data_IF_316598710070
#
_entry.id   IF_316598710070
#
_cell.length_a   1.000
_cell.length_b   1.000
_cell.length_c   1.000
_cell.angle_alpha   90.00
_cell.angle_beta   90.00
_cell.angle_gamma   90.00
#
_symmetry.space_group_name_H-M   'P 1'
#
loop_
_entity.id
_entity.type
_entity.pdbx_description
1 polymer ?
#
# COMPACT_ATOMS: atom_id res chain seq x y z
N UNK A 1 -65.71 -7.51 -21.77
CA UNK A 1 -64.82 -6.40 -21.72
C UNK A 1 -64.71 -6.79 -19.52
N UNK A 2 -63.62 -7.14 -19.58
CA UNK A 2 -63.00 -6.95 -18.46
C UNK A 2 -61.60 -7.09 -18.68
N UNK A 3 -60.57 -6.28 -18.43
CA UNK A 3 -58.76 -6.99 -18.50
C UNK A 3 -57.88 -5.51 -18.82
N UNK A 4 -58.16 -4.87 -17.60
CA UNK A 4 -57.62 -3.50 -17.63
C UNK A 4 -57.08 -2.74 -16.28
N UNK A 5 -56.64 -3.89 -15.02
CA UNK A 5 -56.78 -3.35 -13.61
C UNK A 5 -55.43 -4.12 -12.88
N UNK A 6 -54.27 -4.56 -13.32
CA UNK A 6 -53.15 -5.01 -12.53
C UNK A 6 -51.71 -4.94 -12.90
N UNK A 7 -51.62 -3.85 -13.70
CA UNK A 7 -50.28 -3.40 -13.79
C UNK A 7 -49.96 -1.80 -13.17
N UNK A 8 -50.70 -1.13 -12.54
CA UNK A 8 -50.46 -0.02 -11.80
C UNK A 8 -49.81 -0.21 -10.23
N UNK A 9 -49.97 -1.18 -9.42
CA UNK A 9 -49.39 -1.93 -8.37
C UNK A 9 -48.24 -1.83 -8.02
N UNK A 10 -47.28 -2.15 -9.24
CA UNK A 10 -46.21 -3.16 -8.93
C UNK A 10 -45.12 -1.74 -9.68
N UNK A 11 -45.74 -0.21 -10.43
CA UNK A 11 -44.72 0.63 -10.74
C UNK A 11 -44.69 2.03 -9.32
N UNK A 12 -45.37 1.81 -8.80
CA UNK A 12 -45.93 2.51 -7.77
C UNK A 12 -45.07 2.29 -6.53
N UNK A 13 -45.22 0.88 -6.66
CA UNK A 13 -44.39 0.20 -5.42
C UNK A 13 -42.71 0.83 -5.72
N UNK A 14 -41.69 0.61 -7.04
CA UNK A 14 -40.33 0.37 -7.43
C UNK A 14 -40.10 2.44 -7.38
N UNK A 15 -41.13 3.24 -8.09
CA UNK A 15 -41.05 4.45 -7.96
C UNK A 15 -40.60 4.69 -5.73
N UNK A 16 -41.15 4.41 -5.03
CA UNK A 16 -41.30 4.56 -3.54
C UNK A 16 -40.09 3.88 -3.29
N UNK A 17 -39.74 2.91 -3.39
CA UNK A 17 -38.49 2.61 -3.27
C UNK A 17 -37.05 3.06 -4.32
N UNK A 18 -37.05 3.80 -4.83
CA UNK A 18 -35.81 4.49 -5.72
C UNK A 18 -36.26 5.77 -5.06
N UNK A 19 -37.16 6.56 -4.73
CA UNK A 19 -37.02 7.54 -3.71
C UNK A 19 -36.40 7.62 -2.43
N UNK A 20 -36.71 6.28 -1.66
CA UNK A 20 -36.64 6.02 -0.53
C UNK A 20 -34.73 6.05 -0.11
N UNK A 21 -34.27 5.27 -1.43
CA UNK A 21 -32.69 5.19 -1.57
C UNK A 21 -32.36 6.57 -2.17
N UNK A 22 -32.39 7.17 -2.32
CA UNK A 22 -32.40 8.85 -2.74
C UNK A 22 -32.41 9.61 -1.43
N UNK A 23 -33.16 9.60 -0.37
CA UNK A 23 -33.04 10.24 0.95
C UNK A 23 -32.04 10.03 1.47
N UNK A 24 -32.04 8.60 1.92
CA UNK A 24 -30.74 7.96 2.55
C UNK A 24 -29.58 8.37 2.31
N UNK A 25 -29.36 8.14 1.41
CA UNK A 25 -28.08 8.63 0.23
C UNK A 25 -27.71 10.32 0.75
N UNK A 26 -28.95 11.19 0.76
CA UNK A 26 -28.46 12.23 1.14
C UNK A 26 -28.37 12.35 2.63
N UNK A 27 -28.54 11.89 3.35
CA UNK A 27 -28.51 11.54 4.70
C UNK A 27 -27.34 11.36 5.27
N UNK A 28 -26.79 10.19 4.52
CA UNK A 28 -25.18 9.47 4.70
C UNK A 28 -23.92 11.20 4.71
N UNK A 29 -24.55 12.24 3.26
CA UNK A 29 -23.76 12.73 2.32
C UNK A 29 -23.53 13.92 3.69
N UNK A 30 -24.77 14.45 4.15
CA UNK A 30 -24.99 15.44 5.19
C UNK A 30 -23.95 14.88 6.69
N UNK A 31 -24.47 14.01 6.73
CA UNK A 31 -23.47 12.98 7.92
C UNK A 31 -22.18 12.97 7.90
N UNK A 32 -21.58 12.89 6.49
CA UNK A 32 -20.06 12.76 6.22
C UNK A 32 -19.60 14.24 6.79
N UNK A 33 -20.36 15.34 5.80
CA UNK A 33 -19.95 16.47 5.53
C UNK A 33 -19.99 17.21 6.94
N UNK A 34 -20.61 17.44 8.05
CA UNK A 34 -21.15 17.69 9.50
C UNK A 34 -19.60 17.13 10.13
N UNK A 35 -19.55 16.09 10.13
CA UNK A 35 -18.05 15.03 10.79
C UNK A 35 -16.67 15.92 9.94
N UNK A 36 -16.48 16.50 8.94
CA UNK A 36 -15.60 16.97 8.70
C UNK A 36 -15.23 18.65 9.12
N UNK A 37 -16.33 18.91 9.35
CA UNK A 37 -16.22 20.91 9.39
C UNK A 37 -15.83 20.60 11.06
N UNK A 38 -15.82 19.83 11.95
CA UNK A 38 -15.74 19.57 13.03
C UNK A 38 -14.26 19.28 13.57
N UNK A 39 -13.38 18.83 12.62
CA UNK A 39 -12.15 18.46 13.13
C UNK A 39 -10.98 18.72 11.29
N UNK A 40 -10.74 20.33 12.01
CA UNK A 40 -9.83 20.58 10.29
C UNK A 40 -8.59 20.30 10.85
N UNK A 41 -7.91 19.43 12.18
CA UNK A 41 -6.65 19.46 12.03
C UNK A 41 -5.90 18.15 11.82
N UNK A 42 -6.83 17.02 10.90
CA UNK A 42 -5.98 15.90 10.36
C UNK A 42 -5.85 15.79 9.19
N UNK A 43 -4.93 16.72 8.46
CA UNK A 43 -4.34 16.48 7.11
C UNK A 43 -2.85 17.71 7.32
N UNK A 44 -2.07 16.90 6.95
CA UNK A 44 -0.79 17.08 6.25
C UNK A 44 0.29 17.49 7.36
N UNK A 45 1.33 16.25 8.06
CA UNK A 45 2.66 16.45 7.63
C UNK A 45 3.43 15.37 6.62
N UNK A 46 4.23 15.71 5.91
CA UNK A 46 5.28 14.29 5.03
C UNK A 46 6.53 14.31 5.71
N UNK A 47 6.45 13.23 6.97
CA UNK A 47 7.82 12.70 7.40
C UNK A 47 9.16 12.44 6.34
N UNK A 48 10.37 13.16 6.04
CA UNK A 48 10.98 12.72 5.00
C UNK A 48 12.07 11.74 5.50
N UNK A 49 12.34 10.87 4.17
CA UNK A 49 13.25 9.37 4.49
C UNK A 49 14.39 9.75 4.77
N UNK A 50 14.16 8.01 6.28
CA UNK A 50 15.26 8.15 7.12
C UNK A 50 15.61 7.03 6.50
N UNK A 51 16.83 7.23 6.03
CA UNK A 51 18.29 6.60 5.71
C UNK A 51 18.81 5.84 6.32
N UNK A 52 19.27 4.46 6.01
CA UNK A 52 19.66 3.46 7.15
C UNK A 52 20.81 3.66 7.71
N UNK A 53 21.02 3.83 8.58
CA UNK A 53 22.33 4.03 9.85
C UNK A 53 22.36 2.80 10.12
N UNK A 54 22.91 1.84 9.48
CA UNK A 54 23.93 0.73 10.49
C UNK A 54 24.72 1.68 11.83
N UNK A 55 23.91 0.92 13.05
CA UNK A 55 25.02 0.94 14.13
C UNK A 55 24.92 -0.44 14.35
N UNK A 56 26.43 -0.89 14.26
CA UNK A 56 27.30 -1.83 15.16
C UNK A 56 26.87 -1.99 16.79
N UNK A 57 26.66 -3.16 17.43
CA UNK A 57 26.66 -3.51 18.32
C UNK A 57 27.65 -3.06 19.09
N UNK A 58 27.91 -2.50 19.87
CA UNK A 58 29.08 -1.61 20.97
C UNK A 58 29.46 -2.74 21.84
N UNK A 59 30.48 -3.92 21.58
CA UNK A 59 30.83 -4.70 22.34
C UNK A 59 30.93 -4.71 24.26
N UNK A 60 30.42 -5.39 24.72
CA UNK A 60 30.72 -5.59 26.34
C UNK A 60 30.44 -6.39 26.66
N UNK A 61 31.30 -7.52 27.32
CA UNK A 61 31.18 -8.88 27.84
C UNK A 61 30.33 -9.99 27.17
N UNK A 62 30.93 -11.11 26.64
CA UNK A 62 30.89 -12.03 26.57
C UNK A 62 31.46 -12.90 27.70
N UNK A 63 30.07 -13.42 28.19
CA UNK A 63 30.45 -14.71 29.23
C UNK A 63 29.39 -15.85 29.16
N UNK A 64 29.81 -16.79 28.76
CA UNK A 64 30.06 -18.20 27.65
C UNK A 64 28.59 -18.57 28.59
N UNK A 65 27.34 -18.72 27.81
CA UNK A 65 26.06 -19.80 28.16
C UNK A 65 25.36 -19.47 26.48
N UNK A 66 25.58 -20.60 25.83
CA UNK A 66 25.47 -20.79 24.70
C UNK A 66 25.08 -22.64 25.17
N UNK A 67 24.10 -23.08 24.57
CA UNK A 67 23.18 -24.64 24.37
C UNK A 67 22.43 -25.00 25.81
N UNK A 68 21.89 -24.05 26.83
CA UNK A 68 20.72 -24.96 27.78
C UNK A 68 19.83 -23.75 28.05
N UNK A 69 19.44 -23.17 26.90
CA UNK A 69 17.89 -22.05 26.75
C UNK A 69 16.49 -22.36 25.69
N UNK A 70 16.67 -23.45 25.18
CA UNK A 70 15.64 -23.84 24.59
C UNK A 70 14.76 -24.93 24.59
N UNK A 71 15.10 -25.83 25.96
CA UNK A 71 14.34 -26.51 26.80
C UNK A 71 13.52 -25.93 27.82
N UNK A 72 13.76 -24.76 28.45
CA UNK A 72 13.65 -24.45 29.75
C UNK A 72 12.22 -23.35 29.99
N UNK A 73 11.83 -23.06 28.44
CA UNK A 73 10.19 -22.03 28.74
C UNK A 73 9.59 -22.73 28.83
N UNK A 74 9.49 -24.27 28.63
CA UNK A 74 8.24 -24.79 29.10
C UNK A 74 7.91 -25.03 30.76
N UNK A 75 8.92 -24.69 31.56
CA UNK A 75 8.59 -24.69 33.15
C UNK A 75 8.50 -23.68 33.69
N UNK A 76 9.34 -22.70 33.41
CA UNK A 76 9.73 -21.55 34.53
C UNK A 76 10.22 -20.04 33.86
N UNK A 77 9.61 -19.12 34.03
CA UNK A 77 9.46 -17.50 33.47
C UNK A 77 11.13 -17.38 33.17
N UNK A 78 11.38 -16.56 32.24
CA UNK A 78 13.32 -16.19 32.43
C UNK A 78 12.84 -14.68 32.85
N UNK A 79 11.94 -14.14 32.96
CA UNK A 79 11.57 -13.31 33.80
C UNK A 79 10.29 -12.99 34.77
N UNK A 80 9.94 -12.40 35.89
CA UNK A 80 8.70 -13.02 36.19
C UNK A 80 7.31 -12.31 35.49
N UNK A 81 7.64 -11.09 35.00
CA UNK A 81 6.56 -10.59 34.10
C UNK A 81 7.21 -10.58 33.06
N UNK A 82 5.86 -10.71 31.89
CA UNK A 82 6.75 -10.48 30.72
C UNK A 82 5.62 -11.49 29.31
N UNK A 83 5.99 -11.45 27.96
CA UNK A 83 5.58 -12.17 27.22
C UNK A 83 6.90 -12.41 26.76
N UNK A 84 6.84 -14.54 26.19
CA UNK A 84 7.91 -14.83 25.74
C UNK A 84 7.79 -15.71 24.26
N UNK A 85 8.08 -15.75 23.64
CA UNK A 85 8.16 -16.58 22.14
C UNK A 85 8.56 -18.17 22.63
N UNK A 86 7.64 -18.74 21.76
CA UNK A 86 8.07 -20.02 22.21
C UNK A 86 9.28 -20.50 20.93
N UNK A 87 10.06 -21.30 21.41
CA UNK A 87 11.44 -21.64 20.68
C UNK A 87 11.33 -22.50 19.28
N UNK A 88 10.19 -22.94 18.97
CA UNK A 88 9.09 -23.98 17.40
C UNK A 88 8.54 -23.18 17.04
N UNK A 89 7.51 -22.68 17.88
CA UNK A 89 6.03 -22.43 17.02
C UNK A 89 6.30 -20.58 17.15
N UNK A 90 5.95 -19.76 16.02
CA UNK A 90 5.79 -18.28 15.52
C UNK A 90 4.37 -17.63 16.07
N UNK A 91 3.47 -18.71 16.24
CA UNK A 91 2.36 -18.17 16.81
C UNK A 91 1.99 -18.52 18.25
N UNK A 92 2.93 -19.14 18.84
CA UNK A 92 2.87 -19.23 20.52
C UNK A 92 3.94 -18.55 21.73
N UNK A 93 2.97 -18.47 22.44
CA UNK A 93 3.93 -17.89 23.37
C UNK A 93 3.74 -17.87 24.96
N UNK A 94 4.61 -17.41 26.01
CA UNK A 94 3.83 -17.24 27.33
C UNK A 94 3.84 -16.41 27.72
N UNK A 95 2.50 -16.02 28.72
CA UNK A 95 2.23 -14.98 29.62
C UNK A 95 3.07 -15.24 30.51
N UNK A 96 3.80 -14.15 31.30
CA UNK A 96 4.53 -14.76 32.49
C UNK A 96 3.83 -13.58 33.59
N UNK A 97 3.58 -14.13 34.92
CA UNK A 97 3.33 -13.37 35.89
C UNK A 97 3.56 -13.61 37.38
N UNK A 98 4.35 -13.00 37.72
CA UNK A 98 5.26 -13.57 39.17
C UNK A 98 5.34 -15.15 39.15
N UNK A 99 6.21 -15.34 37.87
CA UNK A 99 6.70 -16.02 37.80
C UNK A 99 5.98 -17.42 37.42
N UNK A 100 4.86 -17.03 36.89
CA UNK A 100 3.53 -18.28 36.62
C UNK A 100 3.59 -18.42 35.44
N UNK A 101 3.81 -19.22 34.44
CA UNK A 101 3.69 -19.59 32.85
C UNK A 101 2.06 -19.84 32.49
N UNK A 102 1.22 -18.88 31.75
CA UNK A 102 0.12 -18.97 30.76
C UNK A 102 0.71 -19.01 29.51
N UNK A 103 0.58 -20.80 28.96
CA UNK A 103 0.19 -20.74 27.54
C UNK A 103 -0.59 -20.13 26.55
N UNK A 104 -0.34 -19.41 25.84
CA UNK A 104 -1.13 -18.75 24.49
C UNK A 104 -0.62 -18.54 22.89
N UNK A 105 -1.70 -18.73 22.31
CA UNK A 105 -1.72 -18.68 20.84
C UNK A 105 -1.69 -17.23 20.09
N UNK A 106 -1.18 -16.76 19.17
CA UNK A 106 -1.72 -15.78 18.34
C UNK A 106 -2.71 -15.94 18.09
N UNK A 107 -3.65 -15.30 17.31
CA UNK A 107 -5.21 -15.38 16.54
C UNK A 107 -4.05 -16.36 15.46
N UNK A 108 -5.26 -17.15 14.44
CA UNK A 108 -4.92 -18.34 13.80
C UNK A 108 -4.60 -16.94 12.71
N UNK A 109 -3.35 -17.36 12.20
CA UNK A 109 -2.93 -16.06 10.29
C UNK A 109 -2.19 -15.05 11.12
N UNK A 110 -2.06 -15.06 12.53
CA UNK A 110 -0.88 -14.01 12.96
C UNK A 110 0.35 -14.94 13.84
N UNK A 111 1.13 -13.77 14.14
CA UNK A 111 2.63 -14.59 14.81
C UNK A 111 2.92 -13.79 16.19
N UNK A 112 2.97 -14.22 16.77
CA UNK A 112 4.19 -13.10 18.72
C UNK A 112 4.78 -12.46 17.93
N UNK A 113 5.17 -11.20 18.08
CA UNK A 113 5.99 -10.47 18.05
C UNK A 113 6.58 -10.35 19.84
N UNK A 114 8.19 -10.70 19.47
CA UNK A 114 8.79 -10.64 20.50
C UNK A 114 9.62 -9.13 20.83
N UNK A 115 9.68 -8.53 20.18
CA UNK A 115 10.31 -6.82 20.20
C UNK A 115 10.38 -6.48 21.59
N UNK A 116 9.27 -6.45 22.08
CA UNK A 116 8.68 -5.69 23.48
C UNK A 116 8.42 -6.68 24.07
N UNK A 117 8.98 -7.10 25.32
CA UNK A 117 8.73 -8.27 26.28
C UNK A 117 7.39 -7.76 27.16
N UNK A 118 7.33 -6.37 27.18
CA UNK A 118 6.11 -5.44 27.78
C UNK A 118 4.29 -5.76 27.49
N UNK A 119 4.19 -6.30 25.98
CA UNK A 119 3.65 -5.93 24.58
C UNK A 119 2.73 -7.08 24.78
N UNK A 120 1.88 -7.82 25.00
CA UNK A 120 1.07 -9.13 24.26
C UNK A 120 0.70 -8.31 22.67
N UNK A 121 1.72 -8.59 21.92
CA UNK A 121 1.83 -8.37 20.50
C UNK A 121 1.80 -10.01 19.71
N UNK A 122 0.28 -9.77 18.46
CA UNK A 122 0.60 -10.63 17.52
C UNK A 122 0.52 -9.10 16.39
N UNK A 123 1.66 -9.78 15.56
CA UNK A 123 1.47 -9.08 14.22
C UNK A 123 1.46 -10.18 12.97
N UNK A 124 1.10 -9.70 11.66
CA UNK A 124 1.69 -10.43 10.54
C UNK A 124 2.72 -11.02 10.09
N UNK A 125 2.88 -12.07 9.57
CA UNK A 125 4.07 -12.78 9.11
C UNK A 125 4.87 -12.51 8.37
N UNK A 126 4.36 -11.48 7.54
CA UNK A 126 5.33 -10.18 6.98
C UNK A 126 6.68 -9.11 7.35
N UNK A 127 5.98 -9.07 8.83
CA UNK A 127 7.00 -8.58 9.53
C UNK A 127 8.03 -9.26 10.65
N UNK A 128 7.44 -10.36 10.36
CA UNK A 128 8.52 -10.93 12.17
C UNK A 128 9.31 -12.41 11.43
N UNK A 129 10.21 -12.83 12.14
CA UNK A 129 10.77 -13.14 11.40
C UNK A 129 10.97 -15.02 12.18
N UNK A 130 9.89 -15.73 11.52
CA UNK A 130 9.85 -16.88 12.16
C UNK A 130 10.96 -17.90 11.69
N UNK A 131 11.88 -17.65 10.97
CA UNK A 131 12.38 -18.60 10.47
C UNK A 131 13.41 -19.73 11.16
N UNK A 132 13.85 -19.12 12.67
CA UNK A 132 14.00 -20.15 13.69
C UNK A 132 13.02 -20.83 14.34
N UNK A 133 11.99 -20.44 14.36
CA UNK A 133 10.48 -21.03 15.11
C UNK A 133 9.36 -21.27 14.32
N UNK A 134 9.16 -22.12 12.76
CA UNK A 134 8.56 -21.94 11.87
C UNK A 134 6.89 -22.64 12.18
N UNK A 135 7.27 -23.64 13.16
CA UNK A 135 5.71 -24.05 13.34
C UNK A 135 4.87 -23.54 13.75
N UNK A 136 3.42 -23.42 13.34
CA UNK A 136 2.26 -22.67 13.05
C UNK A 136 1.01 -23.58 13.73
N UNK A 137 -0.23 -23.25 14.65
CA UNK A 137 -1.14 -23.51 14.63
C UNK A 137 -1.84 -24.21 13.51
N UNK A 138 -2.66 -25.08 13.74
CA UNK A 138 -3.89 -25.94 12.73
C UNK A 138 -4.52 -24.70 12.21
N UNK A 139 -4.16 -24.75 10.66
CA UNK A 139 -4.80 -23.45 10.18
C UNK A 139 -6.49 -23.68 10.43
N UNK A 140 -7.34 -22.48 10.42
CA UNK A 140 -8.53 -22.50 10.42
C UNK A 140 -9.30 -21.90 9.45
N UNK A 141 -9.61 -22.41 8.26
CA UNK A 141 -10.10 -21.89 6.99
C UNK A 141 -11.41 -21.56 6.98
N UNK A 142 -11.54 -20.58 6.58
CA UNK A 142 -13.21 -20.08 5.78
C UNK A 142 -13.09 -19.58 4.24
N UNK A 143 -14.34 -19.15 3.81
CA UNK A 143 -14.25 -18.73 2.41
C UNK A 143 -13.44 -17.68 2.07
N UNK A 144 -12.44 -17.49 1.12
CA UNK A 144 -11.74 -17.04 0.70
C UNK A 144 -10.05 -16.52 1.42
N UNK A 145 -10.36 -17.12 3.00
CA UNK A 145 -9.41 -16.99 3.82
C UNK A 145 -8.63 -18.27 4.51
N UNK A 146 -7.50 -18.63 3.76
CA UNK A 146 -6.55 -20.01 4.39
C UNK A 146 -6.54 -20.41 6.01
N UNK A 147 -6.64 -19.25 6.62
CA UNK A 147 -6.13 -18.84 8.20
C UNK A 147 -7.46 -17.66 7.99
N UNK A 148 -7.54 -17.24 9.52
CA UNK A 148 -8.48 -16.37 10.06
C UNK A 148 -8.25 -14.88 9.79
N UNK A 149 -7.02 -14.46 9.74
CA UNK A 149 -6.46 -13.77 9.44
C UNK A 149 -5.12 -13.15 8.63
N UNK A 150 -5.14 -12.20 7.94
CA UNK A 150 -4.16 -12.17 7.06
C UNK A 150 -4.41 -11.88 5.50
N UNK A 151 -3.43 -11.70 4.45
CA UNK A 151 -3.48 -11.17 2.94
C UNK A 151 -3.25 -12.80 1.97
N UNK A 152 -4.03 -13.22 1.25
CA UNK A 152 -4.35 -14.31 0.54
C UNK A 152 -4.24 -14.03 -1.19
N UNK A 153 -4.03 -14.99 -1.74
CA UNK A 153 -4.49 -14.51 -3.33
C UNK A 153 -5.63 -15.05 -3.13
N UNK A 154 -6.32 -14.31 -4.89
CA UNK A 154 -7.49 -14.92 -5.19
C UNK A 154 -7.59 -16.13 -5.53
N UNK A 155 -8.65 -17.62 -4.71
CA UNK A 155 -8.39 -18.00 -5.86
C UNK A 155 -9.45 -18.89 -6.97
N UNK A 156 -9.50 -17.40 -7.72
CA UNK A 156 -9.87 -17.39 -8.73
C UNK A 156 -9.02 -17.26 -10.15
N UNK A 157 -7.65 -17.29 -9.68
CA UNK A 157 -6.72 -17.24 -10.39
C UNK A 157 -6.32 -15.83 -10.58
N UNK A 158 -7.43 -15.00 -10.72
CA UNK A 158 -7.37 -13.26 -10.66
C UNK A 158 -5.99 -13.48 -9.98
N UNK A 159 -5.06 -12.39 -10.66
CA UNK A 159 -3.39 -12.18 -10.42
C UNK A 159 -3.34 -10.66 -9.54
N UNK A 160 -4.08 -9.70 -9.71
CA UNK A 160 -4.49 -8.66 -9.45
C UNK A 160 -5.17 -8.67 -8.20
N UNK A 161 -6.18 -9.40 -7.96
CA UNK A 161 -6.77 -9.80 -6.63
C UNK A 161 -6.13 -10.30 -5.62
N UNK A 162 -6.37 -10.03 -4.08
CA UNK A 162 -6.43 -10.85 -2.94
C UNK A 162 -7.29 -10.21 -1.99
N UNK A 163 -7.53 -11.05 -1.27
CA UNK A 163 -8.49 -11.12 0.05
C UNK A 163 -7.80 -10.36 1.62
N UNK A 164 -8.34 -10.00 1.93
CA UNK A 164 -7.73 -9.69 3.28
C UNK A 164 -8.78 -9.78 4.11
N UNK A 165 -8.30 -10.66 5.32
CA UNK A 165 -8.82 -11.70 6.32
C UNK A 165 -8.90 -10.70 7.18
N UNK A 166 -10.19 -10.64 8.44
CA UNK A 166 -10.09 -10.50 9.62
C UNK A 166 -11.11 -11.29 10.09
N UNK A 167 -10.55 -12.12 11.04
CA UNK A 167 -11.44 -13.28 11.67
C UNK A 167 -12.06 -14.32 10.97
N UNK A 168 -11.60 -14.25 9.62
CA UNK A 168 -12.72 -15.63 9.02
C UNK A 168 -13.42 -14.65 8.03
N UNK A 169 -13.34 -13.19 8.10
CA UNK A 169 -14.37 -12.05 7.02
C UNK A 169 -13.20 -11.72 6.05
N UNK A 170 -13.30 -12.09 4.88
CA UNK A 170 -12.72 -11.09 3.35
C UNK A 170 -13.62 -9.95 3.17
N UNK A 171 -12.16 -9.35 2.88
CA UNK A 171 -12.31 -7.88 1.97
C UNK A 171 -11.69 -8.48 0.67
N UNK A 172 -12.52 -8.40 -0.62
CA UNK A 172 -11.88 -8.79 -1.84
C UNK A 172 -10.91 -7.14 -2.07
N UNK A 173 -9.34 -7.05 -2.51
CA UNK A 173 -8.87 -6.03 -2.87
C UNK A 173 -8.08 -6.52 -4.65
N UNK A 174 -8.33 -5.15 -4.65
CA UNK A 174 -7.39 -5.00 -6.61
C UNK A 174 -6.48 -4.35 -6.31
N UNK A 175 -4.87 -5.18 -6.67
CA UNK A 175 -4.46 -4.25 -6.93
C UNK A 175 -4.00 -3.15 -7.92
N UNK A 176 -3.02 -1.58 -7.78
CA UNK A 176 -3.05 -1.24 -8.26
C UNK A 176 -2.51 -1.49 -9.61
N UNK A 177 -3.14 -0.88 -10.87
CA UNK A 177 -2.62 -1.29 -12.50
C UNK A 177 -1.76 -2.05 -12.58
N UNK A 178 -1.63 -3.34 -13.11
CA UNK A 178 -0.47 -3.52 -13.70
C UNK A 178 0.75 -4.30 -12.66
N UNK A 179 0.10 -4.35 -11.39
CA UNK A 179 0.74 -5.28 -10.36
C UNK A 179 0.14 -6.38 -9.86
N UNK A 180 0.32 -7.54 -9.29
CA UNK A 180 0.02 -8.45 -8.68
C UNK A 180 0.33 -8.75 -7.26
N UNK A 181 -0.78 -9.64 -6.60
CA UNK A 181 -0.57 -9.90 -5.35
C UNK A 181 0.50 -11.17 -4.85
N UNK A 182 1.75 -10.59 -3.87
CA UNK A 182 2.86 -11.27 -3.95
C UNK A 182 2.27 -12.05 -2.41
N UNK A 183 1.88 -13.24 -2.46
CA UNK A 183 1.51 -13.56 -1.30
C UNK A 183 3.41 -14.19 -0.25
N UNK A 184 4.10 -13.43 -0.56
CA UNK A 184 5.12 -14.07 0.13
C UNK A 184 5.66 -12.44 1.03
N UNK A 185 5.32 -11.50 0.11
CA UNK A 185 5.19 -10.62 1.06
C UNK A 185 4.17 -9.70 1.68
N UNK A 186 3.09 -10.42 1.07
CA UNK A 186 1.63 -9.60 1.67
C UNK A 186 1.30 -8.40 1.00
N UNK A 187 2.06 -7.73 -0.10
CA UNK A 187 1.98 -6.55 -0.84
C UNK A 187 1.82 -6.98 -2.00
N UNK A 188 0.92 -6.09 -3.05
CA UNK A 188 0.85 -5.90 -4.54
C UNK A 188 2.18 -5.41 -5.23
N UNK A 189 3.15 -6.31 -5.91
CA UNK A 189 4.29 -6.03 -6.45
C UNK A 189 4.59 -6.13 -8.22
N UNK A 190 5.75 -5.63 -8.82
CA UNK A 190 5.81 -5.97 -10.33
C UNK A 190 5.25 -7.72 -10.35
N UNK A 191 4.84 -8.52 -11.42
CA UNK A 191 4.91 -9.78 -11.77
C UNK A 191 5.95 -10.65 -11.32
N UNK A 192 7.20 -10.58 -12.32
CA UNK A 192 8.13 -10.66 -12.03
C UNK A 192 8.86 -10.81 -10.89
N UNK A 193 8.72 -9.70 -10.00
CA UNK A 193 9.11 -10.13 -8.85
C UNK A 193 8.10 -10.88 -7.68
N UNK A 194 7.20 -11.17 -7.96
CA UNK A 194 6.17 -11.49 -7.23
C UNK A 194 6.42 -13.21 -7.32
N UNK A 195 6.90 -13.49 -8.87
CA UNK A 195 7.07 -15.03 -9.02
C UNK A 195 5.69 -16.19 -9.18
N UNK A 196 4.50 -15.51 -9.58
CA UNK A 196 3.72 -16.30 -9.38
C UNK A 196 3.52 -16.80 -10.59
N UNK A 197 3.25 -18.25 -10.39
CA UNK A 197 2.71 -18.94 -11.83
C UNK A 197 1.81 -18.78 -12.77
N UNK A 198 1.65 -18.24 -13.84
CA UNK A 198 0.53 -17.71 -14.82
C UNK A 198 0.38 -16.22 -14.40
N UNK A 199 0.75 -15.69 -13.75
CA UNK A 199 0.58 -14.33 -13.78
C UNK A 199 2.13 -13.28 -13.98
N UNK A 200 2.50 -13.66 -15.11
CA UNK A 200 4.50 -12.71 -16.01
C UNK A 200 3.63 -11.56 -16.46
N UNK A 201 4.39 -10.72 -16.47
CA UNK A 201 3.82 -9.37 -17.50
C UNK A 201 3.04 -9.68 -18.76
N UNK A 202 4.11 -10.91 -19.16
CA UNK A 202 3.13 -10.90 -20.32
C UNK A 202 1.76 -11.32 -20.43
N UNK A 203 1.55 -12.26 -19.35
CA UNK A 203 0.04 -12.53 -18.81
C UNK A 203 -1.18 -11.60 -18.46
N UNK A 204 -0.32 -10.70 -16.99
CA UNK A 204 -0.97 -9.25 -16.90
C UNK A 204 -1.58 -8.79 -18.15
N UNK A 205 -0.61 -8.27 -18.64
CA UNK A 205 -0.46 -6.88 -20.10
C UNK A 205 -1.78 -7.43 -21.12
N UNK A 206 -1.02 -9.09 -22.02
CA UNK A 206 -1.78 -9.64 -22.90
C UNK A 206 -0.60 -8.87 -23.26
N UNK A 207 0.53 -8.79 -23.82
CA UNK A 207 1.63 -7.76 -24.87
C UNK A 207 2.58 -8.93 -24.66
N UNK A 208 3.20 -9.09 -25.68
CA UNK A 208 4.69 -9.42 -25.48
C UNK A 208 5.98 -8.80 -26.26
N UNK A 209 6.92 -8.56 -26.10
CA UNK A 209 7.92 -7.50 -26.15
C UNK A 209 8.56 -7.98 -27.88
N UNK A 210 8.99 -7.15 -28.50
CA UNK A 210 9.31 -7.24 -29.89
C UNK A 210 10.82 -7.64 -29.33
N UNK A 211 11.30 -8.49 -30.33
CA UNK A 211 12.86 -9.57 -29.56
C UNK A 211 13.65 -8.60 -30.39
N UNK A 212 14.04 -7.69 -29.47
CA UNK A 212 15.38 -7.08 -30.41
C UNK A 212 17.16 -7.57 -30.07
N UNK A 213 18.32 -6.60 -30.40
CA UNK A 213 19.40 -7.21 -30.32
C UNK A 213 19.93 -6.89 -28.47
N UNK A 214 20.31 -6.74 -27.61
CA UNK A 214 21.11 -6.85 -26.68
C UNK A 214 21.54 -5.56 -26.44
N UNK A 215 21.79 -4.74 -27.44
CA UNK A 215 22.33 -2.85 -27.45
C UNK A 215 20.78 -2.48 -27.24
N UNK A 216 19.87 -2.90 -27.94
CA UNK A 216 18.42 -1.99 -27.85
C UNK A 216 17.74 -2.61 -26.59
N UNK A 217 17.89 -3.92 -26.27
CA UNK A 217 17.39 -4.11 -25.02
C UNK A 217 17.80 -3.71 -23.73
N UNK A 218 18.97 -3.08 -23.61
CA UNK A 218 19.32 -2.03 -22.23
C UNK A 218 18.40 -0.93 -22.27
N UNK A 219 18.58 -0.67 -23.23
CA UNK A 219 17.74 1.12 -23.49
C UNK A 219 16.35 0.85 -22.90
N UNK A 220 16.04 -0.30 -22.78
CA UNK A 220 14.40 -0.53 -22.48
C UNK A 220 13.15 0.26 -23.43
N UNK A 221 13.38 -0.45 -24.89
CA UNK A 221 12.44 0.03 -25.57
C UNK A 221 11.15 0.10 -25.73
N UNK A 222 10.64 1.25 -25.76
CA UNK A 222 9.29 1.67 -26.29
C UNK A 222 8.27 1.44 -26.98
N UNK A 223 6.72 1.07 -26.49
CA UNK A 223 6.17 0.65 -28.02
C UNK A 223 4.55 1.07 -27.63
N UNK A 224 3.93 1.49 -28.78
CA UNK A 224 2.36 1.65 -28.52
C UNK A 224 1.32 0.80 -28.04
N UNK A 225 0.69 0.80 -27.41
CA UNK A 225 -0.59 -0.03 -26.97
C UNK A 225 -1.30 0.35 -27.80
N UNK A 226 -1.31 -1.60 -28.53
CA UNK A 226 -2.43 -1.27 -29.77
C UNK A 226 -3.99 -0.33 -29.52
N UNK A 227 -4.50 -0.88 -28.28
CA UNK A 227 -5.95 -0.20 -28.14
C UNK A 227 -5.80 0.46 -27.18
N UNK A 228 -5.16 1.46 -27.16
CA UNK A 228 -4.91 2.85 -26.34
C UNK A 228 -3.87 3.65 -26.51
N UNK A 229 -4.20 4.61 -27.31
CA UNK A 229 -3.11 5.54 -27.63
C UNK A 229 -2.80 6.19 -26.43
N UNK A 230 -3.34 6.38 -24.80
CA UNK A 230 -2.83 6.82 -23.96
C UNK A 230 -1.79 5.91 -23.49
N UNK A 231 -1.89 4.92 -23.64
CA UNK A 231 -0.80 4.26 -23.56
C UNK A 231 0.09 3.85 -24.00
N UNK A 232 1.61 2.81 -23.61
CA UNK A 232 2.77 2.17 -24.17
C UNK A 232 3.45 1.04 -23.16
N UNK A 233 4.30 0.37 -24.04
CA UNK A 233 4.75 -0.65 -23.31
C UNK A 233 6.75 -0.09 -22.88
N UNK A 234 6.87 -0.52 -22.02
CA UNK A 234 8.46 -0.21 -21.65
C UNK A 234 8.93 -1.42 -21.50
N UNK A 235 9.69 -1.94 -22.57
CA UNK A 235 10.28 -3.54 -22.23
C UNK A 235 11.49 -3.24 -21.62
N UNK A 236 11.34 -3.91 -20.22
CA UNK A 236 12.85 -4.13 -19.54
C UNK A 236 13.64 -5.18 -20.00
N UNK A 237 14.74 -4.77 -20.32
CA UNK A 237 15.63 -5.50 -20.46
C UNK A 237 15.09 -6.34 -22.01
N UNK A 238 14.71 -5.30 -22.49
CA UNK A 238 13.66 -5.96 -24.06
C UNK A 238 12.76 -7.12 -23.78
N UNK A 239 12.32 -7.63 -23.03
CA UNK A 239 11.67 -8.97 -22.34
C UNK A 239 10.44 -8.95 -21.49
N UNK A 240 10.62 -7.95 -20.73
CA UNK A 240 9.80 -7.96 -19.88
C UNK A 240 8.71 -6.66 -20.09
N UNK A 241 7.68 -7.18 -19.95
CA UNK A 241 6.26 -5.19 -20.83
C UNK A 241 5.95 -4.94 -18.99
N UNK A 242 6.08 -3.12 -19.67
CA UNK A 242 5.45 -2.54 -18.40
C UNK A 242 4.68 -1.52 -19.37
N UNK A 243 3.32 -1.94 -18.60
CA UNK A 243 2.39 -0.63 -19.69
C UNK A 243 2.23 0.90 -18.21
N UNK A 244 2.81 1.76 -19.24
CA UNK A 244 2.70 2.95 -18.73
C UNK A 244 1.49 4.21 -19.64
N UNK A 245 1.77 5.23 -19.25
CA UNK A 245 0.57 6.16 -19.45
C UNK A 245 1.33 7.53 -19.47
N UNK A 246 0.98 8.05 -20.70
CA UNK A 246 1.01 9.75 -20.70
C UNK A 246 0.12 10.52 -20.33
N UNK A 247 0.72 11.57 -20.33
CA UNK A 247 -0.71 12.57 -19.74
C UNK A 247 -1.74 12.99 -20.03
N UNK A 248 -2.58 12.80 -19.35
CA UNK A 248 -4.21 13.02 -19.61
C UNK A 248 -4.28 14.38 -20.80
N UNK A 249 -4.41 14.18 -22.50
CA UNK A 249 -4.06 14.84 -22.97
C UNK A 249 -3.03 14.77 -24.00
N UNK A 250 -2.36 14.17 -24.01
CA UNK A 250 -1.14 13.76 -24.50
C UNK A 250 -1.64 11.86 -24.99
N UNK A 251 -0.65 11.53 -26.08
CA UNK A 251 -0.54 10.43 -26.59
C UNK A 251 0.43 9.61 -26.72
N UNK A 252 0.99 8.50 -26.97
CA UNK A 252 2.37 8.06 -27.38
C UNK A 252 2.13 7.90 -28.81
N UNK A 253 3.17 8.83 -29.21
CA UNK A 253 3.82 8.59 -30.78
C UNK A 253 4.77 7.81 -30.92
N UNK A 254 4.66 6.68 -31.97
CA UNK A 254 5.40 5.39 -31.91
C UNK A 254 6.43 5.69 -32.76
N UNK A 255 6.03 6.71 -33.72
CA UNK A 255 7.82 7.28 -34.50
C UNK A 255 8.48 7.63 -33.64
N UNK A 256 8.23 8.68 -32.72
CA UNK A 256 9.46 9.62 -32.09
C UNK A 256 9.49 8.66 -30.98
N UNK A 257 8.83 7.88 -30.17
CA UNK A 257 9.02 6.89 -28.95
C UNK A 257 8.58 7.74 -27.98
N UNK A 258 7.78 8.80 -27.55
CA UNK A 258 7.29 9.86 -26.84
C UNK A 258 6.42 9.89 -26.77
N UNK A 259 5.47 10.64 -25.57
CA UNK A 259 4.28 11.25 -25.06
C UNK A 259 4.55 12.54 -26.19
N UNK A 260 3.23 12.71 -26.93
CA UNK A 260 3.10 13.97 -27.62
C UNK A 260 1.68 14.34 -27.23
N UNK A 261 1.66 15.28 -27.99
CA UNK A 261 -0.11 16.08 -28.31
C UNK A 261 -0.77 15.33 -29.17
N UNK A 262 -2.45 14.59 -28.16
CA UNK A 262 -3.15 13.72 -29.31
C UNK A 262 -3.05 14.14 -30.52
N UNK A 263 -3.72 15.78 -30.52
CA UNK A 263 -3.35 16.94 -31.95
C UNK A 263 -2.47 16.55 -32.81
N UNK A 264 -1.19 16.07 -32.90
CA UNK A 264 -0.36 16.60 -33.36
C UNK A 264 0.31 14.68 -33.65
N UNK A 265 -0.37 13.96 -33.29
CA UNK A 265 -0.32 12.38 -33.46
C UNK A 265 -1.18 11.97 -34.73
N UNK A 266 -1.31 11.97 -35.72
CA UNK A 266 -2.32 12.04 -36.55
C UNK A 266 -3.08 10.74 -36.38
N UNK A 267 -2.49 9.51 -36.08
CA UNK A 267 -3.30 8.03 -35.91
C UNK A 267 -4.31 8.33 -34.29
N UNK A 268 -3.75 9.19 -33.75
CA UNK A 268 -4.69 9.07 -32.68
C UNK A 268 -5.16 10.52 -32.23
N UNK A 269 -5.47 11.38 -33.11
CA UNK A 269 -5.59 13.08 -33.04
C UNK A 269 -6.94 13.22 -32.39
N UNK A 270 -7.92 12.34 -32.56
CA UNK A 270 -9.60 11.92 -32.31
C UNK A 270 -9.15 11.47 -31.28
N UNK A 271 -8.40 10.67 -30.58
CA UNK A 271 -8.50 9.56 -29.25
C UNK A 271 -9.45 10.40 -27.88
N UNK A 272 -9.17 11.96 -27.66
CA UNK A 272 -10.01 12.50 -27.04
C UNK A 272 -10.80 13.22 -26.85
N UNK A 273 -11.45 12.91 -28.18
CA UNK A 273 -12.70 13.76 -28.98
C UNK A 273 -14.13 13.43 -27.81
N UNK A 274 -14.22 12.88 -27.60
CA UNK A 274 -15.17 11.89 -26.12
C UNK A 274 -14.94 11.87 -24.63
N UNK A 275 -13.34 12.68 -24.25
CA UNK A 275 -13.16 12.67 -22.84
C UNK A 275 -13.43 13.70 -22.59
N UNK A 276 -12.77 14.90 -23.60
CA UNK A 276 -12.35 15.61 -23.36
C UNK A 276 -12.97 17.21 -24.25
N UNK A 277 -13.24 18.17 -24.41
CA UNK A 277 -13.80 19.30 -24.87
C UNK A 277 -12.32 19.85 -25.66
N UNK A 278 -12.21 20.09 -26.62
CA UNK A 278 -11.01 21.24 -27.47
C UNK A 278 -10.61 22.13 -26.92
N UNK A 279 -11.59 22.46 -26.08
CA UNK A 279 -10.90 23.59 -24.80
C UNK A 279 -9.85 23.02 -23.51
N UNK A 280 -10.68 21.86 -23.14
CA UNK A 280 -10.01 21.46 -21.95
C UNK A 280 -8.38 21.16 -22.36
N UNK A 281 -8.42 20.25 -23.89
CA UNK A 281 -7.44 19.97 -24.12
C UNK A 281 -6.25 20.84 -24.50
N UNK A 282 -6.93 22.06 -24.91
CA UNK A 282 -5.87 23.61 -24.81
C UNK A 282 -5.43 23.95 -23.69
N UNK A 283 -6.46 24.25 -22.19
CA UNK A 283 -6.17 24.39 -20.98
C UNK A 283 -5.18 23.38 -20.81
N UNK A 284 -4.91 22.08 -21.35
CA UNK A 284 -3.68 20.93 -20.74
C UNK A 284 -2.56 21.13 -20.96
N UNK A 285 -2.61 21.67 -22.89
CA UNK A 285 -1.16 22.04 -23.33
C UNK A 285 -0.40 23.16 -23.06
N UNK A 286 -1.54 24.16 -22.81
CA UNK A 286 -1.19 25.79 -22.63
C UNK A 286 -1.61 25.76 -20.99
N UNK A 287 -1.50 25.26 -19.94
CA UNK A 287 -2.18 25.54 -18.64
C UNK A 287 -1.92 27.00 -18.55
N UNK A 288 -2.90 27.98 -17.69
CA UNK A 288 -2.49 29.27 -17.51
C UNK A 288 -1.85 29.43 -16.69
N UNK A 289 -0.90 30.65 -17.39
CA UNK A 289 0.42 31.04 -16.09
C UNK A 289 -0.30 31.45 -14.72
N UNK A 290 -0.68 31.02 -13.94
CA UNK A 290 -0.91 31.60 -12.73
C UNK A 290 0.25 32.47 -12.28
N UNK A 291 0.11 34.01 -12.07
CA UNK A 291 0.80 35.07 -11.78
C UNK A 291 0.46 34.79 -9.95
N UNK A 292 2.08 34.06 -9.72
CA UNK A 292 2.47 33.88 -8.69
C UNK A 292 2.17 35.05 -7.64
N UNK A 293 1.34 35.47 -6.34
CA UNK A 293 0.91 36.20 -5.87
C UNK A 293 1.81 37.78 -5.82
N UNK A 294 2.45 38.55 -6.07
CA UNK A 294 3.02 39.46 -6.02
C UNK A 294 3.69 40.12 -4.58
N UNK A 295 5.23 39.56 -4.60
CA UNK A 295 5.81 39.17 -2.73
C UNK A 295 5.45 40.23 -2.55
N UNK A 296 4.64 40.26 -0.97
CA UNK A 296 4.28 41.31 -0.05
C UNK A 296 5.72 41.81 0.19
N UNK A 297 5.91 43.30 0.39
CA UNK A 297 6.60 43.87 0.09
C UNK A 297 7.06 43.51 1.61
N UNK A 298 8.45 44.15 1.96
CA UNK A 298 9.73 44.07 3.35
C UNK A 298 9.15 44.08 4.29
N UNK A 299 8.42 42.76 5.11
CA UNK A 299 8.13 43.53 6.80
C UNK A 299 9.16 44.04 7.26
N UNK A 300 8.57 44.98 8.02
CA UNK A 300 9.47 45.91 9.32
C UNK A 300 9.92 45.10 9.93
N UNK A 301 10.71 44.53 10.21
CA UNK A 301 11.98 43.63 11.51
C UNK A 301 12.34 44.33 12.37
N UNK A 302 11.24 44.34 13.75
CA UNK A 302 10.91 45.22 14.88
C UNK A 302 12.68 44.60 15.11
N UNK A 303 13.06 45.24 15.26
CA UNK A 303 15.12 45.48 16.12
C UNK A 303 14.62 45.02 17.47
N UNK A 304 14.43 43.44 18.07
CA UNK A 304 14.56 43.48 19.16
C UNK A 304 16.24 43.71 20.26
N UNK A 305 15.92 44.32 21.49
CA UNK A 305 17.59 45.38 22.08
C UNK A 305 17.99 44.07 22.07
N UNK A 306 19.70 44.17 22.63
CA UNK A 306 20.25 42.96 22.96
C UNK A 306 20.44 42.85 24.54
N UNK A 307 20.26 41.42 25.22
CA UNK A 307 20.08 41.47 26.31
C UNK A 307 21.93 41.15 26.79
N UNK A 308 22.67 42.24 27.71
CA UNK A 308 24.05 41.91 28.44
C UNK A 308 23.89 40.18 28.77
N UNK A 309 24.97 39.59 28.61
CA UNK A 309 25.07 38.30 29.16
C UNK A 309 26.15 38.75 30.08
N UNK A 310 26.13 38.10 31.53
CA UNK A 310 27.27 38.52 32.77
C UNK A 310 28.80 37.27 32.46
N UNK A 311 29.82 38.03 32.62
CA UNK A 311 30.93 37.23 33.07
C UNK A 311 31.15 36.39 34.08
N UNK A 312 31.73 34.95 33.86
CA UNK A 312 31.87 34.28 34.91
C UNK A 312 33.44 34.59 35.12
N UNK A 313 33.85 34.35 36.43
CA UNK A 313 35.32 34.56 36.70
C UNK A 313 36.04 33.43 36.55
N UNK A 314 37.36 33.46 36.23
CA UNK A 314 38.54 32.41 35.84
C UNK A 314 39.17 32.46 37.15
N UNK A 315 39.37 31.30 37.79
CA UNK A 315 40.27 30.76 38.76
C UNK A 315 41.54 30.29 38.38
N UNK A 316 42.87 31.82 39.27
CA UNK A 316 43.75 30.86 39.08
C UNK A 316 45.02 30.36 39.48
N UNK A 317 45.08 28.64 39.91
CA UNK A 317 46.50 28.82 41.05
C UNK A 317 47.36 27.62 40.33
N UNK A 318 48.28 27.33 39.84
CA UNK A 318 49.32 26.95 40.22
C UNK A 318 49.63 25.16 40.77
#
# INVERSE_FOLDING_TARGET
>A
MKAAAKFGLSFLVLLSVVLGLSEAQSQLRRQYESSRTRNPAAVRERAPPIKAISREPTKAAATAASEETDAELSENCPEPNGYFADAEQCDKYYACRDGQITEKLCPDGMVFNDYDLEQEKCDLPYNIDCSKRPKLQTPQPTPNCPRLNGYFGSQTGACDKFYYCVDGKFNMITCPAGLVFNPKTGICTWPDEAGKSGCTSEDVFSFSCPKVNESIAVTHPRYADPDDCQFFYVCINGDIPRRNGCKLGQVFDDSGKHCEWARKVPECADWYKDRLTDKQLEELENPPTTKAPAPKGPTKVSRRRPSKRPKQPVEDEE
#
